data_IF_442917622865
#
_entry.id   IF_442917622865
#
_cell.length_a   1.000
_cell.length_b   1.000
_cell.length_c   1.000
_cell.angle_alpha   90.00
_cell.angle_beta   90.00
_cell.angle_gamma   90.00
#
_symmetry.space_group_name_H-M   'P 1'
#
loop_
_entity.id
_entity.type
_entity.pdbx_description
1 polymer ?
#
# COMPACT_ATOMS: atom_id res chain seq x y z
N UNK A 1 26.28 -13.55 -12.12
CA UNK A 1 27.73 -13.79 -13.47
C UNK A 1 28.84 -14.11 -13.20
N UNK A 2 29.31 -14.52 -11.98
CA UNK A 2 30.31 -15.32 -11.50
C UNK A 2 30.35 -16.56 -11.73
N UNK A 3 29.63 -17.42 -12.01
CA UNK A 3 29.52 -18.74 -11.98
C UNK A 3 29.53 -19.37 -13.80
N UNK A 4 29.05 -18.31 -15.02
CA UNK A 4 29.62 -18.47 -15.62
C UNK A 4 31.01 -18.75 -16.40
N UNK A 5 31.88 -17.38 -15.61
CA UNK A 5 32.92 -16.97 -15.71
C UNK A 5 33.93 -18.15 -15.15
N UNK A 6 33.56 -18.99 -13.92
CA UNK A 6 34.53 -19.47 -13.03
C UNK A 6 34.14 -21.18 -14.23
N UNK A 7 32.73 -21.77 -14.66
CA UNK A 7 32.26 -22.28 -15.33
C UNK A 7 33.29 -22.84 -16.30
N UNK A 8 33.65 -21.56 -17.41
CA UNK A 8 34.13 -21.48 -18.72
C UNK A 8 35.90 -21.51 -18.27
N UNK A 9 36.16 -20.79 -17.52
CA UNK A 9 37.89 -21.01 -16.69
C UNK A 9 38.03 -22.57 -16.41
N UNK A 10 37.06 -23.34 -15.73
CA UNK A 10 37.00 -24.72 -15.15
C UNK A 10 37.05 -25.57 -16.59
N UNK A 11 35.91 -25.62 -17.36
CA UNK A 11 35.63 -26.02 -18.57
C UNK A 11 37.01 -25.95 -19.80
N UNK A 12 37.98 -25.07 -19.53
CA UNK A 12 39.09 -25.37 -20.23
C UNK A 12 40.38 -25.72 -19.77
N UNK A 13 40.20 -25.66 -18.45
CA UNK A 13 41.04 -26.14 -18.22
C UNK A 13 41.21 -27.83 -17.62
N UNK A 14 40.04 -28.44 -17.40
CA UNK A 14 39.72 -29.93 -17.31
C UNK A 14 39.55 -30.44 -18.60
N UNK A 15 38.97 -29.94 -19.98
CA UNK A 15 38.65 -30.83 -21.20
C UNK A 15 40.08 -30.15 -22.28
N UNK A 16 41.17 -29.25 -21.72
CA UNK A 16 41.78 -28.85 -23.01
C UNK A 16 41.57 -28.12 -24.47
N UNK A 17 40.55 -28.58 -24.81
CA UNK A 17 40.17 -28.37 -25.89
C UNK A 17 38.95 -27.07 -26.27
N UNK A 18 38.61 -26.42 -27.39
CA UNK A 18 37.53 -25.14 -27.34
C UNK A 18 36.33 -25.61 -27.18
N UNK A 19 35.99 -26.77 -27.26
CA UNK A 19 34.41 -27.50 -26.47
C UNK A 19 34.57 -27.41 -25.03
N UNK A 20 35.39 -27.83 -24.51
CA UNK A 20 35.57 -27.31 -22.56
C UNK A 20 34.67 -26.22 -22.23
N UNK A 21 35.35 -25.37 -23.08
CA UNK A 21 34.59 -23.86 -23.09
C UNK A 21 33.11 -23.68 -22.80
N UNK A 22 32.76 -24.17 -24.27
CA UNK A 22 31.08 -23.76 -24.42
C UNK A 22 30.23 -25.21 -23.34
N UNK A 23 31.16 -26.06 -22.90
CA UNK A 23 30.50 -27.38 -21.60
C UNK A 23 30.53 -26.42 -20.33
N UNK A 24 31.51 -25.82 -19.77
CA UNK A 24 31.88 -24.90 -19.31
C UNK A 24 30.61 -23.47 -18.27
N UNK A 25 30.77 -23.16 -19.73
CA UNK A 25 29.76 -22.16 -19.89
C UNK A 25 28.57 -22.30 -19.71
N UNK A 26 27.90 -23.23 -20.12
CA UNK A 26 26.70 -24.10 -20.27
C UNK A 26 26.58 -24.73 -18.77
N UNK A 27 27.13 -25.20 -18.26
CA UNK A 27 27.01 -25.78 -16.87
C UNK A 27 27.17 -24.45 -15.86
N UNK A 28 28.14 -23.54 -15.68
CA UNK A 28 28.22 -21.90 -15.06
C UNK A 28 26.84 -21.22 -15.24
N UNK A 29 26.11 -21.31 -16.33
CA UNK A 29 24.82 -20.88 -17.06
C UNK A 29 23.71 -21.34 -16.20
N UNK A 30 23.83 -22.63 -15.76
CA UNK A 30 22.68 -23.59 -15.01
C UNK A 30 22.59 -23.48 -13.47
N UNK A 31 24.03 -23.24 -13.59
CA UNK A 31 24.46 -22.83 -11.79
C UNK A 31 23.67 -21.62 -11.98
N UNK A 32 23.94 -20.17 -12.33
CA UNK A 32 24.15 -19.52 -12.03
C UNK A 32 22.03 -19.29 -12.00
N UNK A 33 22.11 -19.68 -12.99
CA UNK A 33 19.90 -20.06 -12.60
C UNK A 33 19.83 -20.73 -11.92
N UNK A 34 20.28 -22.03 -11.07
CA UNK A 34 20.05 -22.89 -10.37
C UNK A 34 19.91 -21.65 -8.44
N UNK A 35 21.33 -20.77 -8.57
CA UNK A 35 21.11 -19.99 -7.48
C UNK A 35 20.65 -19.15 -7.51
N UNK A 36 20.65 -18.47 -9.21
CA UNK A 36 19.10 -17.26 -8.90
C UNK A 36 17.69 -17.77 -8.53
N UNK A 37 17.40 -18.94 -8.74
CA UNK A 37 16.29 -19.25 -8.53
C UNK A 37 15.95 -19.20 -7.07
N UNK A 38 17.51 -20.45 -6.38
CA UNK A 38 17.56 -20.14 -4.66
C UNK A 38 17.38 -19.02 -4.02
N UNK A 39 18.13 -17.92 -5.03
CA UNK A 39 17.56 -16.94 -4.14
C UNK A 39 16.33 -16.45 -4.20
N UNK A 40 16.12 -15.98 -5.51
CA UNK A 40 14.24 -15.77 -5.74
C UNK A 40 13.67 -16.47 -4.84
N UNK A 41 13.52 -17.85 -4.37
CA UNK A 41 13.18 -18.35 -3.57
C UNK A 41 12.80 -17.91 -2.14
N UNK A 42 14.44 -17.99 -2.04
CA UNK A 42 14.58 -17.52 -0.76
C UNK A 42 13.84 -16.19 -0.56
N UNK A 43 14.02 -15.02 -1.00
CA UNK A 43 13.27 -13.82 -1.07
C UNK A 43 12.24 -13.32 -1.42
N UNK A 44 11.07 -14.54 -1.90
CA UNK A 44 9.70 -15.12 -1.80
C UNK A 44 9.34 -15.27 -0.44
N UNK A 45 9.27 -14.07 0.56
CA UNK A 45 8.81 -14.19 2.07
C UNK A 45 7.43 -15.19 1.12
N UNK A 46 6.99 -15.89 1.72
CA UNK A 46 5.95 -16.65 2.31
C UNK A 46 4.47 -15.62 2.48
N UNK A 47 3.49 -15.85 1.44
CA UNK A 47 2.70 -14.80 1.83
C UNK A 47 1.65 -14.73 2.63
N UNK A 48 1.54 -15.92 3.78
CA UNK A 48 1.29 -16.21 4.96
C UNK A 48 1.29 -15.61 5.80
N UNK A 49 3.03 -15.02 5.58
CA UNK A 49 4.21 -14.35 7.28
C UNK A 49 4.22 -12.86 6.44
N UNK A 50 4.01 -12.67 5.41
CA UNK A 50 3.21 -11.38 5.08
C UNK A 50 2.03 -11.01 5.77
N UNK A 51 0.96 -11.77 5.03
CA UNK A 51 -0.09 -11.51 5.86
C UNK A 51 -0.30 -11.40 7.40
N UNK A 52 0.57 -11.96 8.20
CA UNK A 52 0.95 -11.81 9.08
C UNK A 52 1.67 -11.03 9.93
N UNK A 53 2.85 -10.37 9.33
CA UNK A 53 3.33 -8.85 9.58
C UNK A 53 2.79 -7.86 9.35
N UNK A 54 2.12 -7.96 7.80
CA UNK A 54 1.07 -6.86 7.63
C UNK A 54 -0.32 -6.72 9.13
N UNK A 55 -0.33 -7.41 9.11
CA UNK A 55 -2.01 -7.57 10.01
C UNK A 55 -1.17 -7.26 11.58
N UNK A 56 -0.08 -7.72 11.67
CA UNK A 56 0.46 -6.95 13.03
C UNK A 56 1.14 -5.72 13.20
N UNK A 57 2.18 -5.31 12.07
CA UNK A 57 2.31 -3.92 11.99
C UNK A 57 1.60 -2.71 11.85
N UNK A 58 -0.08 -3.18 11.40
CA UNK A 58 -0.88 -2.44 10.63
C UNK A 58 -1.38 -2.29 12.35
N UNK A 59 -2.12 -2.63 13.03
CA UNK A 59 -2.32 -2.39 14.37
C UNK A 59 -1.28 -1.98 15.33
N UNK A 60 -0.27 -2.38 15.36
CA UNK A 60 0.68 -1.65 16.09
C UNK A 60 1.13 -0.04 16.27
N UNK A 61 1.35 -0.39 14.81
CA UNK A 61 1.94 1.28 13.81
C UNK A 61 0.85 2.49 14.46
N UNK A 62 -0.56 1.71 14.20
CA UNK A 62 -1.96 2.65 14.47
C UNK A 62 -2.02 3.12 15.73
N UNK A 63 -1.83 1.96 17.08
CA UNK A 63 -1.64 2.08 18.42
C UNK A 63 -0.56 3.37 19.10
N UNK A 64 0.63 2.87 18.20
CA UNK A 64 1.75 4.33 17.97
C UNK A 64 1.61 5.84 17.71
N UNK A 65 1.00 5.65 16.78
CA UNK A 65 0.37 6.85 16.30
C UNK A 65 -0.99 7.01 16.80
N UNK A 66 -2.05 6.61 16.81
CA UNK A 66 -2.61 7.20 17.85
C UNK A 66 -2.19 7.58 19.42
N UNK A 67 -0.93 6.99 19.95
CA UNK A 67 -0.50 7.08 21.31
C UNK A 67 0.83 8.67 21.18
N UNK A 68 1.20 8.85 20.03
CA UNK A 68 1.85 10.22 19.55
C UNK A 68 1.71 11.29 20.49
N UNK A 69 0.51 11.71 20.61
CA UNK A 69 0.61 13.23 21.52
C UNK A 69 -0.08 13.36 23.16
N UNK A 70 0.39 11.65 23.53
CA UNK A 70 0.59 11.21 25.01
C UNK A 70 -0.69 10.61 25.83
N UNK A 71 -2.02 11.14 25.04
CA UNK A 71 -3.11 10.18 25.43
C UNK A 71 -3.63 9.18 24.07
N UNK A 72 -4.19 8.37 24.23
CA UNK A 72 -5.34 8.01 23.45
C UNK A 72 -6.67 8.48 22.96
N UNK A 73 -7.41 9.41 22.05
CA UNK A 73 -8.45 10.07 22.14
C UNK A 73 -9.89 8.68 21.53
N UNK A 74 -10.58 9.08 22.24
CA UNK A 74 -12.15 8.45 22.33
C UNK A 74 -12.02 8.52 20.48
N UNK A 75 -11.74 9.57 19.58
CA UNK A 75 -11.87 9.59 18.14
C UNK A 75 -10.57 8.85 17.61
N UNK A 76 -9.28 8.16 18.11
CA UNK A 76 -8.77 7.48 17.89
C UNK A 76 -9.00 6.07 18.08
N UNK A 77 -9.82 6.07 19.04
CA UNK A 77 -10.10 4.79 19.67
C UNK A 77 -11.38 4.24 18.38
N UNK A 78 -12.34 5.21 17.99
CA UNK A 78 -13.21 4.74 17.11
C UNK A 78 -12.81 4.34 15.82
N UNK A 79 -11.66 5.76 15.27
CA UNK A 79 -11.12 5.12 14.52
C UNK A 79 -10.59 3.91 13.93
N UNK A 80 -9.88 3.42 14.98
CA UNK A 80 -9.26 2.02 15.09
C UNK A 80 -10.24 1.22 15.02
N UNK A 81 -11.33 1.15 15.36
CA UNK A 81 -12.85 0.28 15.41
C UNK A 81 -13.15 0.15 13.69
N UNK A 82 -13.54 1.78 13.40
CA UNK A 82 -13.93 1.60 12.15
C UNK A 82 -12.89 1.12 11.03
N UNK A 83 -11.47 1.23 11.14
CA UNK A 83 -10.80 0.11 10.51
C UNK A 83 -10.72 -1.13 10.60
N UNK A 84 -10.87 -1.93 11.75
CA UNK A 84 -11.63 -3.25 11.73
C UNK A 84 -12.93 -3.72 11.32
N UNK A 85 -13.56 -3.16 11.29
CA UNK A 85 -14.80 -2.98 10.75
C UNK A 85 -15.23 -3.21 9.49
N UNK A 86 -14.48 -2.21 8.56
CA UNK A 86 -14.32 -1.79 6.95
C UNK A 86 -13.26 -3.22 6.44
N UNK A 87 -12.12 -3.64 7.66
CA UNK A 87 -11.79 -4.69 7.08
C UNK A 87 -12.47 -6.21 7.44
N UNK A 88 -13.72 -6.41 8.00
CA UNK A 88 -14.77 -6.97 8.05
C UNK A 88 -14.02 -8.45 9.01
N UNK A 89 -13.11 -7.99 10.31
CA UNK A 89 -12.52 -9.47 11.37
C UNK A 89 -13.63 -9.59 11.75
N UNK A 90 -13.17 -11.11 12.08
CA UNK A 90 -13.69 -11.52 12.86
C UNK A 90 -13.55 -11.63 14.39
N UNK A 91 -14.57 -12.23 15.32
CA UNK A 91 -14.31 -12.06 16.55
C UNK A 91 -12.79 -12.08 17.06
N UNK A 92 -11.92 -13.26 16.93
CA UNK A 92 -10.66 -13.41 16.81
C UNK A 92 -9.94 -12.60 16.46
N UNK A 93 -9.93 -11.98 14.79
CA UNK A 93 -9.00 -10.87 14.69
C UNK A 93 -9.15 -9.88 15.48
N UNK A 94 -10.87 -9.48 15.73
CA UNK A 94 -10.71 -7.96 16.53
C UNK A 94 -9.90 -8.19 17.80
N UNK A 95 -9.50 -9.30 18.70
CA UNK A 95 -9.06 -9.30 19.56
C UNK A 95 -7.79 -9.32 19.59
N UNK A 96 -6.98 -9.56 18.50
CA UNK A 96 -5.57 -9.86 18.27
C UNK A 96 -5.41 -8.01 17.82
N UNK A 97 -6.17 -7.97 17.07
CA UNK A 97 -5.89 -6.27 16.29
C UNK A 97 -5.87 -5.46 17.89
N UNK A 98 -6.86 -5.53 18.69
CA UNK A 98 -7.03 -5.03 19.99
C UNK A 98 -5.53 -4.82 20.93
N UNK A 99 -5.04 -6.08 20.75
CA UNK A 99 -3.80 -6.34 21.32
C UNK A 99 -2.69 -6.16 21.00
N UNK A 100 -2.33 -5.81 19.46
CA UNK A 100 -1.45 -5.21 18.90
C UNK A 100 -1.33 -4.27 18.45
N UNK A 101 -2.37 -2.77 18.57
CA UNK A 101 -3.03 -1.90 19.26
C UNK A 101 -2.55 -1.10 20.28
N UNK A 102 -2.41 -2.36 21.67
CA UNK A 102 -2.45 -2.03 22.84
C UNK A 102 -0.96 -2.45 22.74
N UNK A 103 -0.45 -2.72 22.11
CA UNK A 103 1.14 -3.37 22.60
C UNK A 103 1.96 -1.49 21.74
N UNK A 104 1.78 -1.62 19.89
CA UNK A 104 1.76 -0.37 19.68
C UNK A 104 1.50 0.95 20.27
N UNK A 105 0.79 1.25 21.75
CA UNK A 105 1.32 2.41 22.86
C UNK A 105 1.74 2.04 23.59
N UNK A 106 2.75 0.76 24.14
CA UNK A 106 3.63 1.05 25.13
C UNK A 106 4.71 1.74 24.66
N UNK A 107 5.35 2.35 25.48
CA UNK A 107 6.70 2.98 25.94
C UNK A 107 7.67 1.96 25.74
N UNK A 108 7.65 0.96 25.37
CA UNK A 108 8.70 -0.44 25.01
C UNK A 108 8.35 -0.71 23.65
N UNK A 109 7.71 -0.39 23.15
CA UNK A 109 7.35 -0.38 21.86
C UNK A 109 8.28 -0.18 20.46
N UNK A 110 9.26 -0.95 19.75
CA UNK A 110 9.82 -0.34 19.01
C UNK A 110 9.43 -0.19 17.26
N UNK A 111 8.85 1.14 17.11
CA UNK A 111 8.78 1.23 15.50
C UNK A 111 9.66 1.24 15.08
N UNK A 112 11.25 1.38 14.95
CA UNK A 112 12.10 1.13 13.76
C UNK A 112 12.15 -0.73 13.59
N UNK A 113 12.26 -1.04 14.36
CA UNK A 113 12.66 -2.66 14.65
C UNK A 113 11.14 -3.09 13.66
N UNK A 114 10.16 -3.18 14.41
CA UNK A 114 8.84 -3.26 13.80
C UNK A 114 9.00 -3.47 12.11
N UNK A 115 8.81 -1.83 11.76
CA UNK A 115 8.64 -1.11 10.43
C UNK A 115 10.50 -1.68 9.27
N UNK A 116 11.64 -1.82 9.97
CA UNK A 116 12.20 -2.94 8.82
C UNK A 116 11.96 -4.76 8.77
N UNK A 117 11.33 -5.03 9.67
CA UNK A 117 11.29 -6.06 9.94
C UNK A 117 10.04 -6.48 9.22
N UNK A 118 8.99 -5.55 8.74
CA UNK A 118 8.12 -5.57 7.44
C UNK A 118 8.47 -4.93 6.41
N UNK A 119 9.45 -4.16 6.16
CA UNK A 119 10.06 -3.35 5.33
C UNK A 119 10.84 -4.94 4.45
N UNK A 120 11.44 -4.89 4.97
CA UNK A 120 12.32 -6.67 4.69
C UNK A 120 11.37 -8.06 4.20
N UNK A 121 10.62 -8.06 4.61
CA UNK A 121 9.18 -8.84 4.49
C UNK A 121 8.98 -8.35 3.18
N UNK A 122 8.38 -7.47 2.97
CA UNK A 122 7.49 -6.87 1.79
C UNK A 122 8.78 -6.43 0.63
N UNK A 123 10.10 -6.55 0.59
CA UNK A 123 10.81 -5.92 -0.01
C UNK A 123 10.99 -5.74 -1.82
N UNK A 124 10.18 -6.82 -1.89
CA UNK A 124 9.39 -6.83 -3.52
C UNK A 124 8.03 -6.78 -3.57
N UNK A 125 7.54 -6.04 -2.74
CA UNK A 125 5.71 -5.81 -2.45
C UNK A 125 5.57 -4.35 -2.25
N UNK A 126 5.64 -3.07 -3.38
CA UNK A 126 5.42 -2.04 -2.65
C UNK A 126 4.15 -1.64 -2.85
N UNK A 127 3.40 -2.41 -3.51
CA UNK A 127 1.92 -2.38 -3.73
C UNK A 127 1.07 -3.12 -1.74
N UNK A 128 1.97 -3.69 -1.18
CA UNK A 128 1.30 -4.07 0.42
C UNK A 128 2.01 -2.90 0.72
N UNK A 129 3.35 -2.11 0.71
CA UNK A 129 3.67 -1.17 2.03
C UNK A 129 2.75 0.22 1.43
N UNK A 130 2.32 0.17 0.15
CA UNK A 130 1.65 1.37 0.12
C UNK A 130 -0.15 1.32 0.81
N UNK A 131 -0.68 0.12 0.59
CA UNK A 131 -1.61 -0.01 0.97
C UNK A 131 -1.61 -0.10 3.05
N UNK A 132 -0.67 -0.41 3.24
CA UNK A 132 -0.06 -0.40 4.74
C UNK A 132 -0.06 0.84 4.98
N UNK A 133 0.35 1.92 4.41
CA UNK A 133 0.58 3.53 4.61
C UNK A 133 -1.06 4.36 4.53
N UNK A 134 -1.87 3.92 3.64
CA UNK A 134 -2.97 4.07 3.74
C UNK A 134 -3.63 4.11 4.61
N UNK A 135 -3.68 2.90 4.65
CA UNK A 135 -4.10 2.56 6.16
C UNK A 135 -4.13 3.42 7.45
N UNK A 136 -3.02 3.60 7.62
CA UNK A 136 -2.58 4.40 8.36
C UNK A 136 -2.75 5.82 8.36
N UNK A 137 -2.80 6.12 7.47
CA UNK A 137 -3.23 7.83 7.14
C UNK A 137 -4.50 8.16 7.04
N UNK A 138 -5.19 7.20 6.42
CA UNK A 138 -6.84 6.93 7.08
C UNK A 138 -7.16 7.38 8.07
N UNK A 139 -6.85 5.69 8.99
CA UNK A 139 -6.83 6.47 10.65
C UNK A 139 -6.60 7.32 11.12
N UNK A 140 -5.18 7.56 10.72
CA UNK A 140 -4.98 9.28 11.66
C UNK A 140 -6.07 10.64 11.07
N UNK A 141 -6.35 10.33 9.89
CA UNK A 141 -7.46 11.67 9.41
C UNK A 141 -8.91 11.33 10.30
N UNK A 142 -9.19 10.36 10.28
CA UNK A 142 -10.39 9.64 10.88
C UNK A 142 -10.17 10.27 12.54
N UNK A 143 -9.15 10.12 13.20
CA UNK A 143 -9.25 10.12 14.49
C UNK A 143 -8.70 11.79 15.03
N UNK A 144 -7.55 12.28 14.17
CA UNK A 144 -7.19 13.34 14.93
C UNK A 144 -6.94 14.85 13.43
N UNK A 145 -7.77 14.60 12.59
CA UNK A 145 -7.22 14.67 11.32
C UNK A 145 -6.15 14.86 10.90
N UNK A 146 -5.13 14.19 11.10
CA UNK A 146 -3.54 14.36 10.94
C UNK A 146 -2.83 15.75 11.46
N UNK A 147 -2.95 15.75 12.47
CA UNK A 147 -2.08 17.09 13.12
C UNK A 147 -1.20 16.90 13.94
N UNK A 148 -0.36 18.01 14.22
CA UNK A 148 0.26 17.91 15.38
C UNK A 148 1.31 16.45 15.21
N UNK A 149 1.84 15.79 16.61
CA UNK A 149 2.11 14.58 16.64
C UNK A 149 1.67 13.32 15.88
N UNK A 150 0.80 13.36 15.32
CA UNK A 150 -0.29 12.28 14.62
C UNK A 150 0.35 12.31 13.54
N UNK A 151 0.77 13.58 12.64
CA UNK A 151 1.49 13.93 11.23
C UNK A 151 2.89 13.05 11.71
N UNK A 152 3.91 14.29 12.54
CA UNK A 152 5.40 13.51 12.45
C UNK A 152 4.95 12.19 12.80
N UNK A 153 4.31 11.51 13.24
CA UNK A 153 4.17 9.88 13.34
C UNK A 153 3.94 9.55 12.23
N UNK A 154 3.33 9.75 11.28
CA UNK A 154 2.76 8.76 9.98
C UNK A 154 4.08 9.72 9.29
N UNK A 155 4.49 10.58 9.25
CA UNK A 155 6.04 11.11 8.45
C UNK A 155 6.56 9.89 8.71
N UNK A 156 7.40 9.84 9.89
CA UNK A 156 8.25 8.83 10.22
C UNK A 156 8.26 7.49 9.73
N UNK A 157 6.77 6.95 9.75
CA UNK A 157 6.72 5.88 9.37
C UNK A 157 6.74 5.68 7.71
N UNK A 158 6.61 6.32 7.06
CA UNK A 158 6.71 6.96 5.72
C UNK A 158 8.06 7.47 4.93
N UNK A 159 8.53 7.50 5.97
CA UNK A 159 10.15 7.24 5.78
C UNK A 159 11.32 6.48 6.05
N UNK A 160 10.18 5.54 6.80
CA UNK A 160 11.13 3.99 7.58
C UNK A 160 11.06 3.59 6.28
N UNK A 161 9.85 3.24 5.55
CA UNK A 161 9.08 2.80 4.37
C UNK A 161 9.77 3.55 3.11
N UNK A 162 10.69 4.30 2.97
CA UNK A 162 11.39 4.89 1.71
C UNK A 162 10.14 5.55 0.95
N UNK A 163 8.80 6.16 1.39
CA UNK A 163 7.99 6.88 0.49
C UNK A 163 8.29 8.42 0.67
N UNK A 164 8.42 8.76 -0.24
CA UNK A 164 9.05 10.66 -0.30
C UNK A 164 7.69 11.46 0.47
N UNK A 165 7.91 12.69 0.84
CA UNK A 165 7.30 13.21 1.57
C UNK A 165 6.27 14.02 0.89
N UNK A 166 6.43 13.78 -0.92
CA UNK A 166 5.46 14.33 -1.91
C UNK A 166 4.33 13.44 -2.27
N UNK A 167 5.06 12.03 -2.29
CA UNK A 167 3.71 10.71 -2.52
C UNK A 167 2.97 10.59 -1.01
N UNK A 168 3.60 10.65 0.43
CA UNK A 168 2.66 11.04 1.53
C UNK A 168 1.56 11.94 1.43
N UNK A 169 1.86 13.73 1.19
CA UNK A 169 1.01 14.40 0.43
C UNK A 169 -0.23 14.46 -0.30
N UNK A 170 0.29 13.72 -1.24
CA UNK A 170 -0.46 12.88 -2.73
C UNK A 170 -1.47 12.36 -1.31
N UNK A 171 -1.22 11.12 -1.12
CA UNK A 171 -2.14 10.32 -0.54
C UNK A 171 -3.07 10.82 0.54
N UNK A 172 -2.83 11.86 0.98
CA UNK A 172 -3.08 12.65 2.35
C UNK A 172 -4.53 13.19 1.41
N UNK A 173 -3.72 13.86 0.83
CA UNK A 173 -4.79 15.19 -0.22
C UNK A 173 -6.24 14.64 -0.88
N UNK A 174 -5.91 13.21 -1.32
CA UNK A 174 -6.79 12.21 -1.87
C UNK A 174 -7.46 11.69 -0.60
N UNK A 175 -7.45 11.33 0.47
CA UNK A 175 -8.20 10.42 1.42
C UNK A 175 -8.84 11.74 1.96
N UNK A 176 -8.41 12.91 2.23
CA UNK A 176 -9.33 14.12 2.78
C UNK A 176 -10.59 14.66 1.65
N UNK A 177 -10.20 14.36 0.55
CA UNK A 177 -11.16 15.34 -0.25
C UNK A 177 -12.35 13.30 -0.22
N UNK A 178 -11.36 12.23 -0.48
CA UNK A 178 -12.85 11.61 -0.31
C UNK A 178 -13.31 11.27 0.98
N UNK A 179 -12.79 11.39 2.39
CA UNK A 179 -14.10 11.76 3.90
C UNK A 179 -14.85 13.21 3.74
N UNK A 180 -14.49 14.21 2.64
CA UNK A 180 -15.11 15.15 2.65
C UNK A 180 -16.48 14.81 1.70
N UNK A 181 -16.27 13.89 0.61
CA UNK A 181 -16.79 13.85 -0.08
C UNK A 181 -18.47 12.58 0.71
N UNK A 182 -18.27 11.25 1.26
CA UNK A 182 -18.42 10.59 2.24
C UNK A 182 -19.57 11.51 3.51
N UNK A 183 -18.54 12.35 3.57
CA UNK A 183 -19.75 13.48 5.11
C UNK A 183 -20.30 14.23 4.25
N UNK A 184 -20.36 14.69 3.21
CA UNK A 184 -21.23 15.75 2.60
C UNK A 184 -22.23 14.57 1.61
N UNK A 185 -22.23 13.17 1.49
CA UNK A 185 -23.30 12.58 0.69
C UNK A 185 -23.78 12.36 1.85
N UNK A 186 -23.72 11.86 2.87
CA UNK A 186 -24.34 11.14 4.01
C UNK A 186 -25.36 12.37 4.78
N UNK A 187 -25.72 13.15 4.58
CA UNK A 187 -26.65 14.46 5.34
C UNK A 187 -28.23 14.09 4.34
N UNK A 188 -29.07 12.91 4.80
CA UNK A 188 -30.31 13.40 4.50
C UNK A 188 -30.99 14.47 5.73
N UNK A 189 -31.40 15.49 4.71
CA UNK A 189 -32.46 16.58 5.38
C UNK A 189 -31.57 17.80 5.79
N UNK A 190 -31.61 18.40 5.20
CA UNK A 190 -30.74 20.31 5.70
C UNK A 190 -31.80 20.84 4.31
N UNK A 191 -32.76 21.51 4.18
CA UNK A 191 -33.60 22.32 3.34
C UNK A 191 -32.78 23.74 3.26
N UNK A 192 -32.16 23.67 2.17
CA UNK A 192 -31.86 25.39 1.75
C UNK A 192 -30.55 26.15 1.92
N UNK A 193 -30.30 25.19 0.84
CA UNK A 193 -29.27 26.47 -0.30
C UNK A 193 -28.43 25.29 -1.20
N UNK A 194 -29.09 24.94 -2.24
CA UNK A 194 -28.97 24.08 -3.30
C UNK A 194 -27.72 24.21 -4.06
N UNK A 195 -26.55 23.82 -4.01
CA UNK A 195 -25.13 23.50 -4.64
C UNK A 195 -25.73 23.22 -6.39
N UNK A 196 -25.59 24.57 -6.86
CA UNK A 196 -25.94 24.59 -8.46
C UNK A 196 -25.00 22.73 -8.68
N UNK A 197 -25.65 22.76 -9.90
CA UNK A 197 -24.92 21.27 -10.27
C UNK A 197 -23.84 21.09 -11.12
N UNK A 198 -23.41 22.45 -11.25
CA UNK A 198 -22.02 22.86 -11.91
C UNK A 198 -20.84 22.40 -10.92
N UNK A 199 -21.05 23.11 -9.57
CA UNK A 199 -19.58 22.94 -8.47
C UNK A 199 -19.57 21.52 -7.84
N UNK A 200 -19.98 21.05 -7.78
CA UNK A 200 -20.38 19.61 -7.57
C UNK A 200 -19.72 18.60 -8.36
N UNK A 201 -19.72 18.94 -9.76
CA UNK A 201 -19.40 18.22 -11.21
C UNK A 201 -17.95 18.45 -11.11
N UNK A 202 -17.70 19.55 -11.37
CA UNK A 202 -16.19 20.48 -10.83
C UNK A 202 -15.29 19.48 -10.34
N UNK A 203 -15.68 19.34 -8.74
CA UNK A 203 -15.08 18.99 -7.54
C UNK A 203 -14.64 17.40 -7.60
N UNK A 204 -15.80 16.54 -8.06
CA UNK A 204 -15.85 15.62 -8.66
C UNK A 204 -15.11 15.18 -9.58
N UNK A 205 -14.84 15.93 -10.64
CA UNK A 205 -13.72 15.53 -11.68
C UNK A 205 -12.36 15.92 -11.30
N UNK A 206 -12.11 16.88 -10.76
CA UNK A 206 -10.63 17.41 -10.11
C UNK A 206 -10.52 15.74 -8.93
N UNK A 207 -11.25 15.14 -8.09
CA UNK A 207 -10.91 13.90 -7.29
C UNK A 207 -10.80 13.09 -8.59
N UNK A 208 -11.12 12.75 -9.55
CA UNK A 208 -11.33 11.15 -10.30
C UNK A 208 -9.72 11.96 -11.06
N UNK A 209 -9.01 13.10 -11.56
CA UNK A 209 -7.98 12.92 -11.91
C UNK A 209 -6.78 12.69 -10.70
N UNK A 210 -7.00 13.23 -9.70
CA UNK A 210 -6.13 12.45 -8.53
C UNK A 210 -5.87 11.23 -8.06
N UNK A 211 -7.16 10.50 -8.19
CA UNK A 211 -7.46 9.34 -8.09
C UNK A 211 -6.90 8.76 -9.11
N UNK A 212 -6.70 8.77 -10.04
CA UNK A 212 -5.73 8.61 -11.20
C UNK A 212 -4.44 8.60 -11.45
N UNK A 213 -3.84 9.85 -10.15
CA UNK A 213 -2.61 10.28 -10.78
C UNK A 213 -2.33 10.79 -11.76
N UNK A 214 -3.54 11.54 -12.69
CA UNK A 214 -3.00 12.56 -14.13
C UNK A 214 -3.19 13.57 -14.30
N UNK A 215 -2.53 14.08 -14.91
CA UNK A 215 -2.81 15.82 -15.05
C UNK A 215 -3.99 15.85 -15.57
N UNK A 216 -5.29 16.75 -15.19
CA UNK A 216 -6.53 17.20 -15.81
C UNK A 216 -6.22 17.54 -17.30
N UNK A 217 -5.14 18.13 -18.06
CA UNK A 217 -4.78 18.33 -19.05
C UNK A 217 -3.88 17.03 -19.96
N UNK A 218 -4.10 15.85 -19.35
CA UNK A 218 -3.56 14.69 -19.80
C UNK A 218 -4.22 13.97 -21.16
N UNK A 219 -3.75 13.76 -22.17
CA UNK A 219 -4.12 13.00 -22.83
C UNK A 219 -5.49 11.90 -22.69
N UNK A 220 -6.01 11.46 -23.78
CA UNK A 220 -7.18 10.43 -23.30
C UNK A 220 -6.22 8.63 -23.18
N UNK A 221 -5.51 9.41 -23.88
CA UNK A 221 -4.29 7.56 -23.90
C UNK A 221 -3.88 7.96 -22.43
N UNK A 222 -3.25 9.13 -21.95
CA UNK A 222 -2.37 8.95 -20.65
C UNK A 222 -3.32 8.54 -19.57
N UNK A 223 -4.36 9.13 -19.93
CA UNK A 223 -5.93 8.94 -18.59
C UNK A 223 -6.13 7.60 -18.45
N UNK A 224 -6.31 6.69 -20.07
CA UNK A 224 -6.08 5.16 -19.84
C UNK A 224 -5.28 4.48 -19.57
N UNK A 225 -3.80 4.86 -19.52
CA UNK A 225 -2.69 4.76 -19.14
C UNK A 225 -2.61 4.57 -17.95
N UNK A 226 -3.02 5.45 -17.07
CA UNK A 226 -3.34 5.71 -15.50
C UNK A 226 -3.83 5.17 -15.08
N UNK A 227 -5.43 4.91 -15.95
CA UNK A 227 -6.43 4.14 -15.40
C UNK A 227 -5.81 2.34 -14.96
N UNK A 228 -5.21 1.59 -16.29
CA UNK A 228 -4.71 0.62 -16.15
C UNK A 228 -3.61 0.17 -15.29
N UNK A 229 -2.81 1.41 -14.96
CA UNK A 229 -1.58 1.51 -14.35
C UNK A 229 -2.24 1.10 -12.35
N UNK A 230 -3.36 2.56 -12.41
CA UNK A 230 -3.97 2.16 -11.40
C UNK A 230 -4.72 0.76 -10.52
N UNK A 231 -5.48 0.56 -11.11
CA UNK A 231 -5.87 -0.62 -11.65
C UNK A 231 -5.15 -1.73 -11.21
N UNK A 232 -4.27 -2.15 -11.80
CA UNK A 232 -3.16 -2.78 -11.63
C UNK A 232 -2.73 -2.74 -10.47
N UNK A 233 -2.44 -2.07 -9.37
CA UNK A 233 -1.89 -2.00 -8.56
C UNK A 233 -2.39 -2.49 -7.54
N UNK A 234 -4.10 -1.74 -7.76
CA UNK A 234 -4.62 -2.14 -6.17
C UNK A 234 -5.38 -3.40 -6.62
N UNK A 235 -5.57 -4.16 -7.80
CA UNK A 235 -6.50 -5.25 -7.84
C UNK A 235 -6.07 -6.32 -7.05
N UNK A 236 -7.71 -6.86 -6.14
CA UNK A 236 -7.70 -7.19 -5.27
C UNK A 236 -6.73 -8.94 -5.23
N UNK A 237 -6.84 -9.52 -6.45
CA UNK A 237 -6.63 -10.82 -6.57
C UNK A 237 -4.59 -10.67 -6.95
N UNK A 238 -4.07 -10.08 -7.31
CA UNK A 238 -3.05 -9.22 -6.87
C UNK A 238 -2.32 -9.40 -5.62
N UNK A 239 -3.19 -8.58 -5.17
CA UNK A 239 -2.84 -7.87 -3.72
C UNK A 239 -2.67 -9.14 -3.00
N UNK A 240 -3.73 -10.52 -2.78
CA UNK A 240 -3.91 -11.61 -2.33
C UNK A 240 -2.74 -12.72 -2.75
N UNK A 241 -2.49 -12.61 -4.17
CA UNK A 241 -1.17 -13.18 -4.23
C UNK A 241 0.12 -12.65 -3.91
N UNK A 242 0.21 -11.27 -3.59
CA UNK A 242 1.37 -10.82 -2.92
C UNK A 242 1.37 -11.12 -1.51
N UNK A 243 0.27 -11.71 -0.97
CA UNK A 243 0.47 -12.14 0.51
C UNK A 243 -0.51 -11.10 1.26
N UNK A 244 -1.39 -10.14 0.88
CA UNK A 244 -2.37 -9.38 1.36
C UNK A 244 -3.67 -10.58 2.30
N UNK A 245 -3.87 -10.23 3.53
CA UNK A 245 -5.11 -10.72 4.38
C UNK A 245 -6.10 -10.83 3.73
N UNK A 246 -6.62 -11.82 4.15
CA UNK A 246 -8.26 -12.01 3.36
C UNK A 246 -8.80 -10.98 3.85
N UNK A 247 -8.78 -10.73 4.92
CA UNK A 247 -9.86 -9.34 5.66
C UNK A 247 -9.08 -7.86 4.92
N UNK A 248 -7.94 -7.77 4.60
CA UNK A 248 -7.29 -6.83 4.02
C UNK A 248 -8.19 -6.51 2.45
N UNK A 249 -8.45 -7.49 1.74
CA UNK A 249 -8.55 -7.35 0.24
C UNK A 249 -10.25 -6.57 0.29
N UNK A 250 -11.16 -6.20 1.00
CA UNK A 250 -12.07 -5.60 1.11
C UNK A 250 -12.16 -3.98 0.76
N UNK A 251 -10.96 -3.47 1.71
CA UNK A 251 -10.06 -2.29 1.30
C UNK A 251 -9.47 -2.38 -0.15
N UNK A 252 -8.58 -3.19 -0.67
CA UNK A 252 -8.29 -2.93 -2.07
C UNK A 252 -9.62 -3.18 -3.03
N UNK A 253 -10.93 -3.81 -2.69
CA UNK A 253 -11.67 -3.90 -3.44
C UNK A 253 -12.28 -2.72 -3.99
N UNK A 254 -12.41 -2.08 -2.41
CA UNK A 254 -12.96 -0.35 -2.71
C UNK A 254 -12.53 0.22 -3.34
N UNK A 255 -10.76 0.29 -3.36
CA UNK A 255 -9.97 1.15 -4.03
C UNK A 255 -10.28 0.63 -5.49
N UNK A 256 -10.42 -0.14 -5.80
CA UNK A 256 -10.39 -0.41 -7.13
C UNK A 256 -11.90 -0.50 -7.76
N UNK A 257 -12.74 -0.40 -6.65
CA UNK A 257 -14.44 0.46 -7.53
C UNK A 257 -14.19 1.77 -7.64
N UNK A 258 -13.74 2.58 -6.69
CA UNK A 258 -12.81 3.99 -6.88
C UNK A 258 -11.82 4.55 -8.22
N UNK A 259 -11.30 3.13 -8.32
CA UNK A 259 -10.41 3.52 -9.93
C UNK A 259 -11.50 3.77 -11.02
N UNK A 260 -12.09 2.48 -11.06
CA UNK A 260 -13.32 2.49 -12.40
C UNK A 260 -14.15 3.88 -11.79
N UNK A 261 -14.61 4.25 -10.83
CA UNK A 261 -15.60 5.39 -11.24
C UNK A 261 -14.96 6.19 -11.40
N UNK A 262 -13.87 6.37 -11.03
CA UNK A 262 -12.87 8.19 -11.27
C UNK A 262 -12.60 8.18 -13.17
N UNK A 263 -12.35 6.91 -13.46
CA UNK A 263 -12.15 6.54 -14.81
C UNK A 263 -13.18 7.22 -15.68
N UNK A 264 -14.45 6.34 -15.14
CA UNK A 264 -15.75 6.75 -15.99
C UNK A 264 -16.00 8.11 -16.16
N UNK A 265 -15.96 9.01 -14.47
CA UNK A 265 -16.25 10.60 -14.25
C UNK A 265 -15.63 11.47 -15.37
N UNK A 266 -14.12 10.74 -15.70
CA UNK A 266 -13.46 11.55 -16.32
C UNK A 266 -13.31 11.75 -18.15
N UNK A 267 -14.02 10.15 -18.20
CA UNK A 267 -14.64 9.64 -19.81
C UNK A 267 -15.76 10.47 -19.86
N UNK A 268 -16.70 10.68 -19.35
CA UNK A 268 -18.17 11.17 -19.13
C UNK A 268 -17.93 12.76 -19.12
N UNK A 269 -17.29 13.34 -18.63
CA UNK A 269 -16.63 14.65 -19.11
C UNK A 269 -15.98 15.51 -19.94
N UNK A 270 -15.23 14.26 -20.53
CA UNK A 270 -14.49 14.80 -22.00
C UNK A 270 -15.43 14.31 -23.11
N UNK A 271 -16.61 13.46 -23.22
CA UNK A 271 -17.52 13.10 -24.47
C UNK A 271 -18.34 14.42 -24.19
N UNK A 272 -18.52 15.32 -23.50
CA UNK A 272 -19.47 16.28 -23.70
C UNK A 272 -18.57 17.75 -24.26
#
# INVERSE_FOLDING_TARGET
MTGKLVGAILGLLLIRNPWGLLVGLFLGHLYDQSVDAARRQRTQSDPLQIGEKFFRATFEVMGHVAKSDGRVSEAEIAAARQVMADLRLDGAQIHAAIAHFTHGKSSTFDLQGTMRDFADTCAHRPDILRVFLEIQVRASLEGVDMQGPARAAVQNVAELLDVSRMELAHMEAVLRIRREQMRAGGRPGGAGAGPGPSRSHGMQLTAAYQILEVDPKASDEEVAKAYRRQLSKHHPDKLKANGLPDSMLEHAKQRTQQIIEAYEVIKSARQR
#
